data_IF_472041634360
#
_entry.id   IF_472041634360
#
_cell.length_a   1.000
_cell.length_b   1.000
_cell.length_c   1.000
_cell.angle_alpha   90.00
_cell.angle_beta   90.00
_cell.angle_gamma   90.00
#
_symmetry.space_group_name_H-M   'P 1'
#
loop_
_entity.id
_entity.type
_entity.pdbx_description
1 polymer ?
#
# COMPACT_ATOMS: atom_id res chain seq x y z
N UNK A 1 -8.52 20.84 -35.92
CA UNK A 1 -7.59 21.19 -34.56
C UNK A 1 -9.34 20.51 -33.86
N UNK A 2 -9.15 19.29 -33.11
CA UNK A 2 -10.17 19.05 -31.95
C UNK A 2 -9.75 19.21 -30.76
N UNK A 3 -9.62 19.59 -29.74
CA UNK A 3 -9.37 19.47 -28.12
C UNK A 3 -9.68 18.38 -28.24
N UNK A 4 -8.78 18.11 -26.77
CA UNK A 4 -8.95 16.43 -26.43
C UNK A 4 -9.80 16.82 -25.48
N UNK A 5 -10.99 15.97 -24.51
CA UNK A 5 -11.32 16.16 -23.61
C UNK A 5 -11.01 16.12 -22.44
N UNK A 6 -11.53 17.46 -21.82
CA UNK A 6 -10.48 17.15 -20.43
C UNK A 6 -10.86 16.13 -19.77
N UNK A 7 -9.96 15.50 -19.46
CA UNK A 7 -9.58 13.86 -18.49
C UNK A 7 -9.84 14.21 -16.98
N UNK A 8 -11.15 14.66 -16.46
CA UNK A 8 -11.73 14.89 -15.52
C UNK A 8 -11.83 13.55 -14.53
N UNK A 9 -11.44 13.42 -13.68
CA UNK A 9 -11.86 12.28 -12.97
C UNK A 9 -10.65 10.99 -12.37
N UNK A 10 -9.38 11.78 -12.33
CA UNK A 10 -8.76 11.11 -10.94
C UNK A 10 -9.25 11.45 -9.89
N UNK A 11 -10.35 10.13 -9.57
CA UNK A 11 -10.91 10.43 -8.46
C UNK A 11 -10.48 9.77 -7.32
N UNK A 12 -9.91 9.73 -6.73
CA UNK A 12 -8.65 9.07 -5.75
C UNK A 12 -7.27 8.31 -5.89
N UNK A 13 -6.32 8.74 -5.96
CA UNK A 13 -4.89 7.95 -6.77
C UNK A 13 -4.65 7.04 -5.45
N UNK A 14 -5.31 6.87 -4.62
CA UNK A 14 -5.11 5.95 -3.94
C UNK A 14 -5.52 4.46 -3.92
N UNK A 15 -4.96 3.24 -4.22
CA UNK A 15 -5.74 2.03 -4.60
C UNK A 15 -6.72 1.03 -3.55
N UNK A 16 -7.92 1.52 -4.44
CA UNK A 16 -8.45 0.43 -3.40
C UNK A 16 -8.39 -1.19 -2.40
N UNK A 17 -8.18 -0.86 -1.31
CA UNK A 17 -7.34 -1.87 -0.73
C UNK A 17 -7.37 -3.36 -1.50
N UNK A 18 -8.46 -4.08 -1.92
CA UNK A 18 -8.76 -5.56 -2.60
C UNK A 18 -7.26 -5.48 -3.81
N UNK A 19 -7.03 -4.09 -4.75
CA UNK A 19 -6.30 -3.77 -6.01
C UNK A 19 -4.67 -3.71 -5.27
N UNK A 20 -4.93 -3.30 -4.02
CA UNK A 20 -3.24 -2.99 -3.46
C UNK A 20 -2.95 -4.90 -3.14
N UNK A 21 -3.69 -5.62 -2.17
CA UNK A 21 -3.59 -6.97 -1.53
C UNK A 21 -3.27 -7.68 -3.30
N UNK A 22 -4.15 -7.65 -4.26
CA UNK A 22 -3.70 -8.75 -5.35
C UNK A 22 -2.33 -7.67 -5.83
N UNK A 23 -1.97 -6.66 -6.03
CA UNK A 23 -0.42 -6.42 -6.20
C UNK A 23 0.49 -6.90 -5.10
N UNK A 24 0.31 -7.24 -3.98
CA UNK A 24 0.95 -7.80 -3.07
C UNK A 24 1.09 -8.91 -2.69
N UNK A 25 -0.13 -9.89 -3.05
CA UNK A 25 -0.03 -11.26 -2.69
C UNK A 25 0.14 -11.84 -4.44
N UNK A 26 -0.36 -11.51 -5.38
CA UNK A 26 -0.26 -11.84 -6.91
C UNK A 26 0.66 -11.78 -7.85
N UNK A 27 0.79 -10.46 -7.32
CA UNK A 27 1.92 -9.92 -8.55
C UNK A 27 1.48 -9.51 -9.89
N UNK A 28 0.32 -9.39 -9.74
CA UNK A 28 -0.29 -9.14 -11.08
C UNK A 28 0.27 -7.89 -11.84
N UNK A 29 0.11 -7.57 -12.98
CA UNK A 29 0.83 -6.74 -13.53
C UNK A 29 -0.70 -5.39 -13.77
N UNK A 30 -0.31 -4.00 -13.28
CA UNK A 30 -1.43 -2.86 -12.89
C UNK A 30 -0.87 -1.58 -13.27
N UNK A 31 -1.55 -1.04 -14.14
CA UNK A 31 -0.77 0.42 -14.60
C UNK A 31 -0.82 1.32 -13.40
N UNK A 32 -1.62 0.94 -12.11
CA UNK A 32 -1.21 1.38 -11.18
C UNK A 32 0.50 1.63 -10.74
N UNK A 33 0.94 2.82 -10.41
CA UNK A 33 2.33 3.42 -10.15
C UNK A 33 2.26 2.72 -8.64
N UNK A 34 1.29 2.82 -7.44
CA UNK A 34 1.37 2.31 -6.36
C UNK A 34 1.47 1.08 -5.90
N UNK A 35 0.32 0.25 -7.01
CA UNK A 35 0.54 -1.27 -6.71
C UNK A 35 1.75 -1.74 -7.79
N UNK A 36 2.03 -1.12 -8.72
CA UNK A 36 3.25 -1.53 -8.87
C UNK A 36 4.71 -1.90 -7.79
N UNK A 37 4.93 -0.21 -7.94
CA UNK A 37 6.12 -0.27 -6.71
C UNK A 37 5.76 -1.05 -5.46
N UNK A 38 4.74 -1.47 -4.90
CA UNK A 38 4.16 -2.46 -3.76
C UNK A 38 4.54 -3.98 -3.96
N UNK A 39 4.55 -4.12 -5.31
CA UNK A 39 4.81 -5.56 -5.43
C UNK A 39 6.85 -5.60 -5.76
N UNK A 40 7.25 -4.26 -5.99
CA UNK A 40 8.37 -4.62 -5.99
C UNK A 40 9.15 -4.60 -4.93
N UNK A 41 8.25 -3.85 -3.43
CA UNK A 41 8.59 -3.91 -2.29
C UNK A 41 8.61 -5.33 -1.91
N UNK A 42 7.91 -6.24 -2.64
CA UNK A 42 7.39 -7.46 -1.61
C UNK A 42 8.56 -8.60 -2.43
N UNK A 43 9.02 -7.59 -3.66
CA UNK A 43 10.38 -8.60 -4.10
C UNK A 43 11.67 -8.27 -3.45
N UNK A 44 11.75 -7.15 -3.19
CA UNK A 44 13.47 -6.90 -2.30
C UNK A 44 12.81 -7.51 -1.02
N UNK A 45 11.95 -7.35 -0.26
CA UNK A 45 11.43 -8.29 0.99
C UNK A 45 12.44 -9.94 0.80
N UNK A 46 12.33 -10.17 -0.65
CA UNK A 46 12.14 -12.21 -0.72
C UNK A 46 14.08 -11.92 -1.16
N UNK A 47 14.18 -10.72 -1.89
CA UNK A 47 15.77 -11.22 -1.92
C UNK A 47 16.53 -10.58 -0.86
N UNK A 48 15.88 -9.51 0.18
CA UNK A 48 17.03 -9.19 0.86
C UNK A 48 16.99 -10.57 2.39
N UNK A 49 16.01 -11.07 2.67
CA UNK A 49 15.70 -12.38 2.83
C UNK A 49 16.25 -13.47 2.33
N UNK A 50 16.20 -14.23 0.79
CA UNK A 50 16.74 -15.07 0.33
C UNK A 50 18.80 -15.25 0.33
N UNK A 51 19.05 -13.82 0.42
CA UNK A 51 20.31 -12.91 0.28
C UNK A 51 20.81 -11.83 0.62
N UNK A 52 21.58 -12.14 1.98
CA UNK A 52 21.33 -11.16 2.88
C UNK A 52 22.62 -10.10 2.64
N UNK A 53 23.68 -10.68 1.81
CA UNK A 53 24.73 -9.73 1.40
C UNK A 53 24.39 -8.95 0.39
N UNK A 54 22.73 -8.92 0.12
CA UNK A 54 21.78 -7.34 -0.87
C UNK A 54 21.16 -6.57 -0.02
N UNK A 55 21.12 -7.40 1.10
CA UNK A 55 20.48 -6.03 2.31
C UNK A 55 20.29 -5.07 2.50
N UNK A 56 21.30 -4.23 1.82
CA UNK A 56 21.80 -2.70 1.92
C UNK A 56 21.42 -2.29 0.62
N UNK A 57 21.67 -3.29 -0.12
CA UNK A 57 20.89 -2.74 -1.54
C UNK A 57 19.25 -2.54 -1.76
N UNK A 58 19.00 -3.51 -1.50
CA UNK A 58 17.43 -3.84 -1.17
C UNK A 58 16.92 -2.69 -0.21
N UNK A 59 17.39 -2.77 1.14
CA UNK A 59 16.77 -1.91 1.67
C UNK A 59 16.89 -0.10 1.29
N UNK A 60 18.10 0.26 0.81
CA UNK A 60 18.10 1.71 -0.58
C UNK A 60 17.26 1.67 -1.40
N UNK A 61 16.60 0.60 -2.07
CA UNK A 61 15.63 0.96 -2.65
C UNK A 61 14.29 0.43 -2.29
N UNK A 62 14.32 -0.08 -1.43
CA UNK A 62 12.84 -0.32 -1.10
C UNK A 62 12.86 1.67 -0.15
N UNK A 63 13.81 2.69 0.29
CA UNK A 63 13.34 3.44 0.67
C UNK A 63 13.20 4.66 -0.45
N UNK A 64 13.49 4.33 -1.62
CA UNK A 64 13.59 5.06 -2.87
C UNK A 64 11.83 4.83 -3.03
N UNK A 65 11.60 3.47 -2.63
CA UNK A 65 9.84 3.27 -3.18
C UNK A 65 8.93 4.04 -2.10
N UNK A 66 9.59 4.15 -1.40
CA UNK A 66 8.70 4.73 -0.01
C UNK A 66 8.63 5.97 0.02
N UNK A 67 9.62 6.82 -0.54
CA UNK A 67 9.73 7.94 -1.11
C UNK A 67 8.94 8.44 -2.44
N UNK A 68 9.01 7.54 -3.35
CA UNK A 68 8.10 7.99 -4.35
C UNK A 68 6.85 7.68 -4.23
N UNK A 69 6.52 6.46 -3.31
CA UNK A 69 4.38 7.00 -2.79
C UNK A 69 4.64 8.05 -2.20
N UNK A 70 5.18 8.32 -1.05
CA UNK A 70 4.80 9.35 -0.51
C UNK A 70 4.76 10.89 -1.60
N UNK A 71 5.84 10.88 -2.01
CA UNK A 71 5.60 12.32 -3.52
C UNK A 71 4.46 12.03 -4.38
N UNK A 72 4.40 10.89 -4.95
CA UNK A 72 3.22 10.74 -5.56
C UNK A 72 1.73 11.14 -4.62
N UNK A 73 1.68 10.65 -3.64
CA UNK A 73 0.55 10.82 -2.27
C UNK A 73 0.49 12.35 -1.96
N UNK A 74 1.75 12.98 -2.11
CA UNK A 74 1.60 14.73 -1.57
C UNK A 74 1.13 15.36 -2.13
N UNK A 75 1.76 14.71 -3.61
CA UNK A 75 1.24 15.70 -4.92
C UNK A 75 -0.27 15.75 -5.29
N UNK A 76 -1.05 14.86 -4.35
CA UNK A 76 -2.74 14.15 -5.21
C UNK A 76 -3.03 14.82 -3.71
N UNK A 77 -2.72 14.67 -2.51
CA UNK A 77 -3.53 14.93 -1.37
C UNK A 77 -2.66 15.60 -0.47
N UNK A 78 -2.10 16.58 -0.27
CA UNK A 78 -1.46 17.46 0.95
C UNK A 78 -1.79 17.33 2.37
N UNK A 79 -3.15 17.27 2.54
CA UNK A 79 -3.89 17.42 3.54
C UNK A 79 -3.37 16.03 4.62
N UNK A 80 -3.49 15.10 3.59
CA UNK A 80 -2.82 13.70 4.62
C UNK A 80 -1.41 13.51 4.36
N UNK A 81 -0.85 14.11 4.08
CA UNK A 81 0.93 14.00 3.82
C UNK A 81 0.88 14.72 5.96
N UNK A 82 0.07 15.59 6.01
CA UNK A 82 0.17 16.60 7.18
C UNK A 82 -0.43 15.94 8.34
N UNK A 83 -1.87 15.32 8.18
CA UNK A 83 -2.71 14.39 8.92
C UNK A 83 -1.84 13.03 9.47
N UNK A 84 -1.14 12.47 8.73
CA UNK A 84 -1.16 11.66 8.85
C UNK A 84 0.75 11.00 9.12
N UNK A 85 1.76 11.09 10.22
CA UNK A 85 2.59 11.22 10.67
C UNK A 85 3.33 9.78 10.02
N UNK A 86 3.13 8.13 10.28
CA UNK A 86 3.34 7.23 9.45
C UNK A 86 3.57 7.68 8.10
N UNK A 87 4.40 7.58 7.09
CA UNK A 87 4.04 8.32 5.70
C UNK A 87 3.52 6.94 5.09
N UNK A 88 2.21 7.13 4.19
CA UNK A 88 1.74 5.49 4.05
C UNK A 88 2.62 5.09 3.12
N UNK A 89 3.74 5.50 2.62
CA UNK A 89 4.77 4.34 1.61
C UNK A 89 5.28 3.47 3.13
N UNK A 90 5.32 3.98 4.37
CA UNK A 90 5.96 3.29 4.79
C UNK A 90 4.91 1.90 5.50
N UNK A 91 3.44 2.33 5.51
CA UNK A 91 1.77 1.37 6.02
C UNK A 91 2.71 0.92 4.58
N UNK A 92 2.59 1.04 3.04
CA UNK A 92 2.72 -0.14 2.09
C UNK A 92 3.92 -0.88 2.18
N UNK A 93 5.22 -0.59 2.73
CA UNK A 93 6.51 -1.66 2.93
C UNK A 93 5.95 -2.05 3.97
N UNK A 94 5.43 -2.14 4.56
CA UNK A 94 4.90 -2.79 6.02
C UNK A 94 4.04 -4.41 5.23
N UNK A 95 2.73 -3.73 5.01
CA UNK A 95 1.97 -4.83 4.06
C UNK A 95 3.43 -5.70 3.25
N UNK A 96 4.06 -4.68 2.35
CA UNK A 96 4.29 -6.11 1.13
C UNK A 96 5.65 -6.73 1.85
N UNK A 97 6.42 -6.46 3.29
CA UNK A 97 7.05 -7.32 4.30
C UNK A 97 6.24 -8.45 4.79
N UNK A 98 4.97 -8.19 5.10
CA UNK A 98 3.85 -9.16 5.69
C UNK A 98 3.45 -10.21 4.12
N UNK A 99 3.05 -10.18 3.63
CA UNK A 99 3.05 -10.17 1.98
C UNK A 99 3.85 -11.19 1.85
N UNK A 100 5.12 -10.75 1.87
CA UNK A 100 6.47 -12.15 1.84
C UNK A 100 6.14 -12.93 2.21
N UNK A 101 6.10 -12.51 4.22
CA UNK A 101 6.44 -13.25 5.20
C UNK A 101 5.14 -14.26 5.08
N UNK A 102 3.95 -13.86 4.90
CA UNK A 102 2.94 -15.11 4.85
C UNK A 102 2.70 -15.73 3.92
N UNK A 103 3.21 -15.54 2.32
CA UNK A 103 3.26 -16.33 1.29
C UNK A 103 4.81 -17.33 1.56
N UNK A 104 5.89 -16.66 2.26
CA UNK A 104 7.16 -18.03 2.33
C UNK A 104 6.29 -18.86 3.20
N UNK A 105 5.41 -18.47 4.32
CA UNK A 105 5.38 -19.39 5.11
C UNK A 105 4.31 -20.08 4.90
N UNK A 106 3.39 -20.09 3.76
CA UNK A 106 2.57 -21.10 3.01
C UNK A 106 3.51 -21.95 2.43
N UNK A 107 4.48 -21.82 1.82
CA UNK A 107 5.31 -22.84 1.37
C UNK A 107 6.05 -23.67 1.96
N UNK A 108 6.52 -22.84 3.07
CA UNK A 108 7.39 -23.62 4.35
C UNK A 108 6.79 -24.36 5.60
N UNK A 109 6.29 -23.75 5.66
CA UNK A 109 5.30 -24.69 6.94
C UNK A 109 3.46 -25.62 6.23
N UNK A 110 3.42 -25.04 5.55
CA UNK A 110 2.02 -25.50 5.09
C UNK A 110 0.56 -24.88 5.55
N UNK A 111 -0.70 -24.99 5.11
CA UNK A 111 -1.85 -23.72 5.08
C UNK A 111 -2.09 -24.17 6.42
N UNK A 112 -1.84 -24.88 7.58
CA UNK A 112 -2.46 -25.17 8.85
C UNK A 112 -1.09 -25.13 9.81
N UNK A 113 -0.27 -24.82 9.88
CA UNK A 113 0.67 -24.09 10.62
C UNK A 113 0.19 -22.77 11.90
N UNK A 114 0.51 -22.22 12.95
CA UNK A 114 0.14 -21.70 13.49
C UNK A 114 1.27 -19.96 13.20
N UNK A 115 2.26 -20.40 12.36
CA UNK A 115 3.12 -19.65 12.52
C UNK A 115 3.00 -18.80 10.71
N UNK A 116 2.21 -20.09 9.69
CA UNK A 116 1.19 -19.33 8.83
C UNK A 116 0.35 -18.34 8.92
N UNK A 117 -0.59 -18.74 10.03
CA UNK A 117 -1.81 -18.07 10.24
C UNK A 117 -1.90 -16.75 11.12
N UNK A 118 -0.37 -16.69 11.80
CA UNK A 118 0.59 -15.31 12.43
C UNK A 118 0.28 -14.58 11.54
N UNK A 119 0.92 -14.83 10.40
CA UNK A 119 1.80 -14.34 9.34
C UNK A 119 0.35 -14.10 8.29
N UNK A 120 -0.90 -14.10 8.48
CA UNK A 120 -1.98 -13.76 7.79
C UNK A 120 -2.57 -13.07 8.10
N UNK A 121 -2.76 -13.12 9.57
CA UNK A 121 -3.30 -12.24 10.84
C UNK A 121 -2.33 -10.99 10.84
N UNK A 122 -1.38 -10.75 10.95
CA UNK A 122 -0.58 -9.70 10.36
C UNK A 122 -0.85 -8.94 9.70
N UNK A 123 -0.73 -9.40 7.97
CA UNK A 123 -1.20 -8.92 7.18
C UNK A 123 -2.67 -8.44 6.44
N UNK A 124 -3.17 -8.65 7.63
CA UNK A 124 -4.87 -8.45 7.59
C UNK A 124 -5.41 -7.60 8.97
N UNK A 125 -4.14 -6.80 9.57
CA UNK A 125 -4.09 -6.19 10.63
C UNK A 125 -3.79 -5.04 9.58
N UNK A 126 -2.24 -4.66 8.87
CA UNK A 126 -2.19 -3.56 8.11
C UNK A 126 -2.67 -3.54 6.95
N UNK A 127 -3.55 -4.48 6.45
CA UNK A 127 -4.85 -3.80 5.42
C UNK A 127 -6.10 -3.47 5.95
N UNK A 128 -6.54 -3.92 7.28
CA UNK A 128 -7.56 -2.83 7.86
C UNK A 128 -7.21 -1.17 8.18
N UNK A 129 -5.52 -1.49 8.74
CA UNK A 129 -5.07 -0.26 8.92
C UNK A 129 -5.11 0.57 7.66
N UNK A 130 -4.64 0.56 6.19
CA UNK A 130 -4.85 0.90 5.29
C UNK A 130 -6.37 1.58 5.01
N UNK A 131 -7.68 0.22 5.12
CA UNK A 131 -8.70 0.68 4.65
C UNK A 131 -9.11 1.93 5.75
N UNK A 132 -9.01 2.19 6.81
CA UNK A 132 -9.10 2.90 7.61
C UNK A 132 -8.50 4.50 7.68
N UNK A 133 -7.24 4.23 6.72
CA UNK A 133 -6.67 5.59 6.59
C UNK A 133 -7.45 6.07 5.42
N UNK A 134 -7.37 4.98 4.39
CA UNK A 134 -8.06 5.42 2.98
C UNK A 134 -9.45 5.94 3.22
N UNK A 135 -10.55 5.16 3.95
CA UNK A 135 -11.65 5.86 4.58
C UNK A 135 -11.82 7.32 5.35
N UNK A 136 -10.92 7.49 6.64
CA UNK A 136 -10.70 8.53 6.77
C UNK A 136 -10.81 9.90 5.92
N UNK A 137 -9.96 9.50 4.68
CA UNK A 137 -10.03 10.43 3.53
C UNK A 137 -11.29 11.26 2.76
N UNK A 138 -11.68 9.58 2.78
CA UNK A 138 -13.25 10.33 1.79
C UNK A 138 -13.96 11.00 3.20
N UNK A 139 -14.12 10.55 4.21
CA UNK A 139 -15.16 10.71 5.29
C UNK A 139 -14.61 12.46 5.43
N UNK A 140 -13.39 13.13 5.59
CA UNK A 140 -13.35 14.41 5.40
C UNK A 140 -13.59 15.61 4.37
N UNK A 141 -13.66 14.64 3.16
CA UNK A 141 -14.41 15.25 1.76
C UNK A 141 -15.91 15.60 2.28
N UNK A 142 -16.65 15.01 2.84
CA UNK A 142 -18.05 15.23 3.08
C UNK A 142 -18.62 16.33 3.99
N UNK A 143 -18.98 17.52 3.63
CA UNK A 143 -19.34 18.49 4.62
C UNK A 143 -20.12 18.02 5.68
N UNK A 144 -20.11 17.85 6.43
CA UNK A 144 -21.31 17.45 7.64
C UNK A 144 -22.50 18.18 7.40
N UNK A 145 -23.66 17.57 7.43
CA UNK A 145 -25.18 18.08 7.31
C UNK A 145 -25.61 19.00 8.26
N UNK A 146 -25.27 20.40 8.02
CA UNK A 146 -25.96 21.04 8.74
C UNK A 146 -26.88 20.76 9.51
N UNK A 147 -27.28 20.96 11.26
CA UNK A 147 -27.97 20.44 11.75
C UNK A 147 -29.46 21.64 11.43
N UNK A 148 -30.34 20.85 11.25
CA UNK A 148 -31.88 21.86 11.24
C UNK A 148 -31.81 22.35 12.21
N UNK A 149 -32.20 24.21 11.86
CA UNK A 149 -32.35 24.75 12.95
C UNK A 149 -33.90 24.62 13.21
N UNK A 150 -34.38 24.34 14.23
CA UNK A 150 -36.09 24.85 14.61
C UNK A 150 -35.83 25.66 15.67
#
# INVERSE_FOLDING_TARGET
>A
MRTPPITQERRCHLPARNRLLIALCRGLDDSDPICSWARELVRLHGTRTESPDLAAECDCRRSEFITRINELITAVEPLLAITYPPTIGVLIDRMAAAAEQAMRQLVASGARSERMHQAWTQLAELELEYSDLVSDLFYVDKPMPAKPVH
#
